data_IF_812802779102
#
_entry.id   IF_812802779102
#
_cell.length_a   1.000
_cell.length_b   1.000
_cell.length_c   1.000
_cell.angle_alpha   90.00
_cell.angle_beta   90.00
_cell.angle_gamma   90.00
#
_symmetry.space_group_name_H-M   'P 1'
#
loop_
_entity.id
_entity.type
_entity.pdbx_description
1 polymer ?
#
# COMPACT_ATOMS: atom_id res chain seq x y z
N UNK A 1 23.12 6.99 -4.52
CA UNK A 1 21.96 7.03 -5.48
C UNK A 1 21.05 5.73 -5.36
N UNK A 2 20.96 4.90 -4.60
CA UNK A 2 19.90 3.86 -4.62
C UNK A 2 19.23 4.04 -2.75
N UNK A 3 19.66 4.93 -1.68
CA UNK A 3 19.28 5.35 -0.72
C UNK A 3 18.56 6.43 -1.19
N UNK A 4 18.98 7.71 -1.79
CA UNK A 4 18.23 8.33 -2.77
C UNK A 4 16.63 8.21 -3.47
N UNK A 5 16.75 6.83 -4.43
CA UNK A 5 16.09 6.25 -4.71
C UNK A 5 14.81 5.69 -3.39
N UNK A 6 15.18 5.35 -2.28
CA UNK A 6 14.52 4.85 -1.50
C UNK A 6 13.84 5.72 -0.51
N UNK A 7 14.45 6.59 -0.33
CA UNK A 7 14.24 7.96 0.57
C UNK A 7 12.78 8.67 -0.42
N UNK A 8 12.94 8.54 -2.08
CA UNK A 8 11.72 9.29 -2.83
C UNK A 8 10.72 8.36 -2.56
N UNK A 9 10.81 6.66 -2.71
CA UNK A 9 9.88 6.10 -2.89
C UNK A 9 8.65 6.38 -1.53
N UNK A 10 9.91 6.11 -0.24
CA UNK A 10 8.92 6.40 0.94
C UNK A 10 8.35 7.43 0.64
N UNK A 11 8.34 8.80 0.52
CA UNK A 11 8.03 9.84 0.28
C UNK A 11 6.80 9.80 -0.51
N UNK A 12 7.14 9.38 -1.87
CA UNK A 12 5.84 9.08 -2.81
C UNK A 12 4.48 7.57 -1.99
N UNK A 13 5.05 6.90 -1.55
CA UNK A 13 4.78 5.57 -1.15
C UNK A 13 3.57 6.34 0.21
N UNK A 14 4.66 6.96 1.43
CA UNK A 14 3.66 7.05 2.74
C UNK A 14 2.30 8.25 2.47
N UNK A 15 2.66 9.27 1.53
CA UNK A 15 1.90 10.20 1.65
C UNK A 15 0.82 9.43 0.47
N UNK A 16 0.42 8.70 -0.14
CA UNK A 16 -0.28 7.71 -1.22
C UNK A 16 -0.82 6.86 -0.62
N UNK A 17 -0.35 6.23 -0.14
CA UNK A 17 -1.51 5.37 1.14
C UNK A 17 -2.04 5.79 2.19
N UNK A 18 -1.68 7.18 2.59
CA UNK A 18 -1.97 7.95 3.92
C UNK A 18 -3.21 8.54 2.97
N UNK A 19 -3.13 8.97 1.95
CA UNK A 19 -4.72 9.72 1.32
C UNK A 19 -5.66 8.94 0.85
N UNK A 20 -5.45 7.64 0.66
CA UNK A 20 -6.34 6.37 -0.12
C UNK A 20 -7.00 5.77 1.40
N UNK A 21 -6.04 5.75 2.75
CA UNK A 21 -6.67 5.56 4.14
C UNK A 21 -7.43 6.81 4.24
N UNK A 22 -7.47 7.91 4.37
CA UNK A 22 -8.73 9.18 4.22
C UNK A 22 -9.72 8.68 4.06
N UNK A 23 -9.44 8.77 2.51
CA UNK A 23 -10.76 8.51 1.47
C UNK A 23 -11.36 7.38 1.82
N UNK A 24 -11.16 5.85 2.22
CA UNK A 24 -11.67 4.72 1.99
C UNK A 24 -11.77 3.84 3.56
N UNK A 25 -10.67 4.14 4.13
CA UNK A 25 -10.34 3.95 5.22
C UNK A 25 -11.64 3.70 6.67
N UNK A 26 -12.16 4.57 6.88
CA UNK A 26 -13.32 4.44 7.53
C UNK A 26 -14.34 3.62 7.10
N UNK A 27 -14.60 3.04 6.00
CA UNK A 27 -15.23 1.92 5.63
C UNK A 27 -14.43 0.59 4.92
N UNK A 28 -13.14 0.10 5.89
CA UNK A 28 -12.58 -0.80 5.61
C UNK A 28 -12.17 -1.47 7.02
N UNK A 29 -12.90 -2.80 7.01
CA UNK A 29 -13.09 -3.52 8.08
C UNK A 29 -11.84 -3.70 8.75
N UNK A 30 -10.69 -4.28 8.40
CA UNK A 30 -9.71 -4.98 8.66
C UNK A 30 -9.00 -3.36 8.93
N UNK A 31 -8.60 -2.62 8.31
CA UNK A 31 -8.12 -1.40 9.23
C UNK A 31 -8.92 -0.52 10.45
N UNK A 32 -10.34 -0.76 10.35
CA UNK A 32 -10.53 -0.47 11.59
C UNK A 32 -10.92 -1.25 12.85
N UNK A 33 -10.36 -2.72 12.59
CA UNK A 33 -10.19 -3.32 13.74
C UNK A 33 -8.78 -3.53 14.15
N UNK A 34 -7.76 -2.36 13.67
CA UNK A 34 -6.35 -2.71 14.37
C UNK A 34 -6.57 -1.16 14.84
N UNK A 35 -6.03 -1.60 16.17
CA UNK A 35 -5.84 -0.32 17.23
C UNK A 35 -4.35 0.17 17.44
N UNK A 36 -3.65 0.70 17.78
CA UNK A 36 -2.82 1.43 18.20
C UNK A 36 -1.64 1.30 17.04
N UNK A 37 -0.34 0.62 17.46
CA UNK A 37 0.65 0.79 17.27
C UNK A 37 0.57 -0.01 15.88
N UNK A 38 0.07 -1.05 15.55
CA UNK A 38 -0.44 -1.62 14.58
C UNK A 38 -0.94 -0.94 13.52
N UNK A 39 -2.11 -0.44 13.97
CA UNK A 39 -3.12 0.90 13.09
C UNK A 39 -2.20 1.83 12.39
N UNK A 40 -0.94 2.12 12.96
CA UNK A 40 -0.26 3.59 12.65
C UNK A 40 0.73 2.66 11.59
N UNK A 41 1.04 1.53 11.83
CA UNK A 41 1.85 0.87 10.69
C UNK A 41 1.34 0.58 9.26
N UNK A 42 -0.19 -0.01 9.43
CA UNK A 42 -0.69 -0.22 8.32
C UNK A 42 -1.30 0.95 7.59
N UNK A 43 -1.28 1.80 8.06
CA UNK A 43 -1.91 3.32 7.35
C UNK A 43 -0.72 3.70 6.74
N UNK A 44 0.32 3.62 6.93
CA UNK A 44 1.83 4.08 6.55
C UNK A 44 2.35 2.87 5.21
N UNK A 45 1.94 1.41 5.37
CA UNK A 45 2.10 0.85 4.71
C UNK A 45 1.51 0.12 3.60
N UNK A 46 0.05 0.17 4.05
CA UNK A 46 -0.84 -0.30 2.80
C UNK A 46 -2.17 0.98 3.02
N UNK A 47 -3.13 0.15 2.17
CA UNK A 47 -4.19 1.07 1.41
C UNK A 47 -5.30 1.12 1.53
N UNK A 48 -6.60 1.29 1.76
CA UNK A 48 -7.73 0.41 1.63
C UNK A 48 -8.37 1.28 -0.03
N UNK A 49 -8.32 0.28 -0.65
CA UNK A 49 -9.06 0.60 -1.91
C UNK A 49 -10.65 -0.15 -2.69
N UNK A 50 -11.78 0.77 -2.95
CA UNK A 50 -12.66 -0.50 -3.35
C UNK A 50 -12.61 -1.30 -4.44
N UNK A 51 -12.95 -2.30 -4.00
CA UNK A 51 -12.85 -4.15 -5.22
C UNK A 51 -12.73 -3.92 -6.33
N UNK A 52 -13.60 -3.27 -6.61
CA UNK A 52 -13.42 -2.94 -8.45
C UNK A 52 -12.28 -2.62 -9.04
N UNK A 53 -11.83 -1.40 -8.27
CA UNK A 53 -10.29 -0.80 -8.60
C UNK A 53 -9.23 -2.14 -8.64
N UNK A 54 -9.29 -3.18 -7.70
CA UNK A 54 -8.67 -4.49 -8.05
C UNK A 54 -8.77 -4.84 -8.83
N UNK A 55 -10.23 -5.42 -9.27
CA UNK A 55 -10.46 -6.09 -10.55
C UNK A 55 -10.27 -5.26 -11.27
N UNK A 56 -10.17 -4.18 -11.91
CA UNK A 56 -9.89 -3.46 -13.11
C UNK A 56 -8.14 -3.38 -13.12
N UNK A 57 -7.33 -3.44 -12.24
CA UNK A 57 -5.68 -3.33 -12.19
C UNK A 57 -5.50 -4.25 -11.18
N UNK A 58 -5.53 -5.42 -11.72
CA UNK A 58 -4.76 -6.57 -10.77
C UNK A 58 -3.99 -6.96 -9.95
N UNK A 59 -2.69 -6.56 -11.19
CA UNK A 59 -1.47 -6.23 -11.19
C UNK A 59 -0.82 -5.29 -10.59
N UNK A 60 -1.87 -4.48 -10.18
CA UNK A 60 -1.19 -3.11 -9.59
C UNK A 60 -1.72 -2.96 -7.98
N UNK A 61 -1.89 -4.22 -7.46
CA UNK A 61 -2.21 -4.80 -5.92
C UNK A 61 -1.86 -6.19 -5.59
N UNK A 62 -1.96 -5.99 -4.15
CA UNK A 62 -1.75 -7.41 -3.39
C UNK A 62 -2.89 -6.79 -2.12
N UNK A 63 -3.81 -7.94 -2.63
CA UNK A 63 -4.74 -8.02 -1.20
C UNK A 63 -3.76 -8.42 0.15
N UNK A 64 -4.29 -7.34 0.91
CA UNK A 64 -3.18 -7.73 2.65
C UNK A 64 -4.50 -7.37 3.80
N UNK A 65 -5.15 -8.68 3.89
CA UNK A 65 -6.34 -8.97 4.61
C UNK A 65 -6.69 -10.33 4.22
N UNK A 66 -7.06 -10.90 5.29
CA UNK A 66 -7.92 -12.23 5.17
C UNK A 66 -9.02 -12.24 6.15
N UNK A 67 -10.38 -13.11 5.70
CA UNK A 67 -11.22 -13.61 6.10
C UNK A 67 -11.05 -14.43 7.16
N UNK A 68 -11.61 -14.02 8.68
CA UNK A 68 -11.13 -14.71 9.91
C UNK A 68 -12.48 -15.30 10.73
N UNK A 69 -12.26 -15.92 11.82
CA UNK A 69 -14.23 -15.79 12.62
C UNK A 69 -14.62 -14.65 12.46
N UNK A 70 -14.40 -14.11 13.27
CA UNK A 70 -15.53 -12.39 13.47
C UNK A 70 -14.67 -11.12 12.34
N UNK A 71 -14.63 -11.89 11.00
CA UNK A 71 -14.27 -10.96 9.76
C UNK A 71 -13.37 -11.10 9.23
N UNK A 72 -12.98 -9.09 8.86
CA UNK A 72 -11.91 -9.26 8.65
C UNK A 72 -10.49 -8.74 8.77
N UNK A 73 -9.31 -9.22 8.60
CA UNK A 73 -8.16 -8.88 9.35
C UNK A 73 -7.11 -8.68 8.52
N UNK A 74 -6.05 -7.83 8.89
CA UNK A 74 -4.93 -7.43 8.61
C UNK A 74 -4.13 -8.17 7.84
N UNK A 75 -3.47 -8.44 7.10
CA UNK A 75 -2.40 -9.61 6.58
C UNK A 75 -1.21 -8.97 6.10
N UNK A 76 0.19 -8.94 7.01
CA UNK A 76 1.69 -8.58 5.98
C UNK A 76 1.89 -9.87 5.18
N UNK A 77 1.68 -10.04 4.21
CA UNK A 77 2.43 -11.30 3.11
C UNK A 77 3.83 -10.52 2.87
N UNK A 78 4.82 -11.36 3.38
CA UNK A 78 5.94 -10.92 2.54
C UNK A 78 6.17 -12.13 1.94
N UNK A 79 5.52 -11.45 0.67
CA UNK A 79 6.23 -12.08 -0.96
C UNK A 79 6.69 -13.32 -1.14
N UNK A 80 6.19 -14.52 -0.94
CA UNK A 80 6.57 -15.39 -1.92
C UNK A 80 5.12 -16.57 -2.21
N UNK A 81 4.03 -16.18 -1.95
CA UNK A 81 2.68 -16.72 -2.46
C UNK A 81 1.99 -15.60 -2.72
N UNK A 82 2.31 -14.81 -3.79
CA UNK A 82 0.91 -13.81 -4.52
C UNK A 82 -0.26 -14.56 -5.55
N UNK A 83 -0.90 -14.83 -4.45
CA UNK A 83 -2.83 -15.27 -4.72
C UNK A 83 -3.03 -13.94 -5.59
N UNK A 84 -3.80 -14.43 -6.76
CA UNK A 84 -4.40 -13.73 -7.88
C UNK A 84 -5.76 -12.62 -6.60
N UNK A 85 -5.49 -11.57 -6.50
CA UNK A 85 -6.33 -11.10 -6.03
C UNK A 85 -7.66 -10.70 -5.92
N UNK A 86 -8.33 -11.38 -7.69
CA UNK A 86 -9.13 -12.01 -8.45
C UNK A 86 -9.86 -12.78 -8.15
N UNK A 87 -9.35 -13.83 -7.63
CA UNK A 87 -9.71 -15.01 -7.01
C UNK A 87 -10.37 -14.91 -6.00
N UNK A 88 -9.46 -14.54 -4.78
CA UNK A 88 -9.52 -14.61 -3.48
C UNK A 88 -10.78 -13.30 -3.22
N UNK A 89 -10.81 -11.81 -4.02
CA UNK A 89 -12.34 -11.05 -4.31
C UNK A 89 -13.50 -11.82 -4.77
N UNK A 90 -13.19 -12.42 -5.73
CA UNK A 90 -14.31 -13.23 -6.16
C UNK A 90 -15.12 -14.14 -5.50
N UNK A 91 -13.85 -14.92 -4.55
CA UNK A 91 -14.59 -15.60 -4.10
C UNK A 91 -15.42 -14.88 -3.05
N UNK A 92 -15.03 -14.04 -2.12
CA UNK A 92 -15.32 -13.07 -1.41
C UNK A 92 -16.70 -12.47 -1.43
N UNK A 93 -17.19 -12.11 -2.92
CA UNK A 93 -18.10 -11.59 -3.78
C UNK A 93 -19.24 -12.69 -4.21
N UNK A 94 -19.00 -13.78 -4.36
CA UNK A 94 -19.49 -14.70 -4.16
C UNK A 94 -20.43 -15.31 -2.92
N UNK A 95 -19.31 -15.33 -2.23
CA UNK A 95 -19.91 -15.80 -0.90
C UNK A 95 -20.77 -14.29 -0.24
N UNK A 96 -20.90 -13.14 -0.40
CA UNK A 96 -22.18 -11.80 -0.22
C UNK A 96 -21.04 -11.19 0.99
N UNK A 97 -19.93 -11.74 1.56
CA UNK A 97 -18.93 -11.10 2.33
C UNK A 97 -19.00 -9.68 1.44
N UNK A 98 -18.51 -9.29 1.06
CA UNK A 98 -18.10 -7.90 -0.17
C UNK A 98 -19.25 -7.85 -0.99
N UNK A 99 -19.03 -6.04 -1.24
CA UNK A 99 -19.51 -5.73 -2.52
C UNK A 99 -18.21 -5.23 -3.48
N UNK A 100 -18.59 -4.68 -4.97
CA UNK A 100 -17.88 -4.26 -5.29
C UNK A 100 -17.26 -2.69 -4.85
N UNK A 101 -18.30 -2.20 -4.27
CA UNK A 101 -17.74 -0.75 -3.64
C UNK A 101 -17.17 -0.88 -1.94
N UNK A 102 -16.79 -2.31 -1.61
CA UNK A 102 -16.46 -2.60 -0.19
C UNK A 102 -14.64 -2.52 -0.60
N UNK A 103 -14.51 -1.12 0.35
CA UNK A 103 -12.91 -1.05 0.51
C UNK A 103 -11.93 -2.68 1.31
N UNK A 104 -11.43 -2.91 0.56
CA UNK A 104 -9.94 -4.27 0.84
C UNK A 104 -8.99 -3.35 1.40
N UNK A 105 -8.18 -3.63 1.76
CA UNK A 105 -7.00 -3.30 2.38
C UNK A 105 -5.98 -4.26 1.63
N UNK A 106 -4.90 -3.50 1.15
CA UNK A 106 -4.02 -4.09 -0.04
C UNK A 106 -3.18 -3.27 0.28
N UNK A 107 -1.87 -3.65 -0.29
CA UNK A 107 -0.43 -2.83 -1.12
C UNK A 107 -0.19 -2.73 -2.46
N UNK A 108 0.32 -1.54 -2.62
CA UNK A 108 0.76 -0.90 -4.00
C UNK A 108 1.49 -1.08 -4.72
N UNK A 109 1.46 -2.30 -5.74
CA UNK A 109 2.88 -2.47 -6.47
C UNK A 109 3.28 -1.10 -7.20
N UNK A 110 4.03 -0.28 -7.04
CA UNK A 110 4.30 1.00 -7.80
C UNK A 110 5.79 0.22 -8.57
N UNK A 111 5.61 0.49 -9.42
CA UNK A 111 7.25 -0.23 -10.02
C UNK A 111 8.66 0.66 -9.47
N UNK A 112 9.43 -0.06 -8.96
CA UNK A 112 10.72 0.87 -8.38
C UNK A 112 11.69 1.47 -9.12
N UNK A 113 11.27 1.49 -10.24
CA UNK A 113 11.61 2.39 -12.15
C UNK A 113 10.86 3.45 -11.75
N UNK A 114 10.06 3.98 -11.09
CA UNK A 114 9.60 5.15 -11.01
C UNK A 114 10.38 6.62 -9.80
N UNK A 115 10.50 6.20 -8.49
CA UNK A 115 11.25 6.59 -7.36
C UNK A 115 12.90 6.30 -7.89
N UNK A 116 13.14 5.09 -8.76
CA UNK A 116 14.60 5.33 -9.18
C UNK A 116 15.27 6.49 -9.99
N UNK A 117 14.25 6.40 -11.38
CA UNK A 117 14.52 7.37 -12.17
C UNK A 117 14.35 8.75 -11.61
N UNK A 118 13.30 9.23 -11.15
CA UNK A 118 13.12 10.43 -10.36
C UNK A 118 14.63 10.85 -9.11
N UNK A 119 14.76 9.57 -8.50
CA UNK A 119 16.11 9.91 -8.14
C UNK A 119 16.97 10.31 -8.46
N UNK A 120 17.38 9.72 -9.90
CA UNK A 120 18.71 9.87 -10.66
C UNK A 120 18.42 11.21 -11.59
N UNK A 121 17.21 11.69 -11.49
CA UNK A 121 17.26 13.21 -12.29
C UNK A 121 17.53 13.97 -11.53
N UNK A 122 16.92 14.26 -9.91
CA UNK A 122 17.64 14.97 -8.66
C UNK A 122 19.01 14.66 -8.74
N UNK A 123 19.37 13.79 -8.69
CA UNK A 123 20.90 13.53 -8.29
C UNK A 123 21.73 14.20 -9.74
N UNK A 124 21.61 14.23 -10.82
CA UNK A 124 22.05 14.48 -11.98
C UNK A 124 21.80 16.28 -11.81
N UNK A 125 20.77 16.84 -11.59
CA UNK A 125 20.07 18.31 -11.62
C UNK A 125 20.70 18.99 -10.73
N UNK A 126 21.00 18.50 -9.20
CA UNK A 126 21.14 19.12 -8.43
C UNK A 126 22.39 19.12 -7.34
N UNK A 127 22.98 17.35 -7.70
CA UNK A 127 24.47 17.18 -7.31
C UNK A 127 24.25 16.91 -5.84
N UNK A 128 22.78 16.78 -5.02
CA UNK A 128 22.44 16.82 -4.01
C UNK A 128 21.91 15.21 -3.96
N UNK A 129 23.43 14.61 -2.37
CA UNK A 129 22.99 13.72 -2.02
C UNK A 129 22.13 13.72 -0.71
N UNK A 130 20.70 13.09 -0.71
CA UNK A 130 19.75 13.40 0.04
C UNK A 130 20.75 13.01 1.81
N UNK A 131 21.15 12.57 1.77
CA UNK A 131 22.20 11.76 2.99
C UNK A 131 22.96 12.86 3.52
N UNK A 132 23.57 13.21 2.55
CA UNK A 132 24.35 15.08 3.05
C UNK A 132 23.59 16.25 3.87
N UNK A 133 22.15 15.97 2.92
CA UNK A 133 21.06 17.20 4.10
C UNK A 133 20.89 16.63 4.74
N UNK A 134 20.75 15.38 5.00
CA UNK A 134 19.57 14.80 6.03
C UNK A 134 21.17 15.00 7.46
N UNK A 135 21.67 14.33 7.21
CA UNK A 135 23.90 14.22 8.06
C UNK A 135 23.62 16.15 8.02
N UNK A 136 23.13 17.40 7.48
CA UNK A 136 23.94 18.51 7.71
C UNK A 136 22.74 19.16 8.69
N UNK A 137 21.20 18.57 8.50
CA UNK A 137 20.37 19.42 9.79
C UNK A 137 20.10 18.38 10.43
N UNK A 138 21.47 17.30 11.36
CA UNK A 138 21.58 16.71 12.45
C UNK A 138 22.43 17.21 13.24
#
# INVERSE_FOLDING_TARGET
MLINSLIIALIIYVPYNVIQNIRYGKRCEALIRSQGLKKALYLVTLMCVPAYKVFKKPNNYSVAQALGEDGFEPVIRLGLDVEDPRELLGEWLSQGRISIDTPVLTSYHIPLIIPITIGLIIYIVAHINFVTILLASL
#
